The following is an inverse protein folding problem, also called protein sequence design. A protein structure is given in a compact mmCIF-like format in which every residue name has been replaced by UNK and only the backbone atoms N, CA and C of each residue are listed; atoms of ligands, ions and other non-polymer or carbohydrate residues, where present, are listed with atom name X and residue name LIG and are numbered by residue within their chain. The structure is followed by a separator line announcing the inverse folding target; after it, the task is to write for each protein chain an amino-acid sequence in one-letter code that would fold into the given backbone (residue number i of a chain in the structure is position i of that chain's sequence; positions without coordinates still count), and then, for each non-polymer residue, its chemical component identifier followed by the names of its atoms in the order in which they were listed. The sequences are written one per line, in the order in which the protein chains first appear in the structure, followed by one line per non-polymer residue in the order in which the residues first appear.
data_IF_615185773039
#
_entry.id   IF_615185773039
#
_cell.length_a   1.000
_cell.length_b   1.000
_cell.length_c   1.000
_cell.angle_alpha   90.00
_cell.angle_beta   90.00
_cell.angle_gamma   90.00
#
_symmetry.space_group_name_H-M   'P 1'
#
loop_
_entity.id
_entity.type
_entity.pdbx_description
1 polymer ?
#
# COMPACT_ATOMS: atom_id res chain seq x y z
N UNK A 1 -23.01 -3.71 -8.39
CA UNK A 1 -22.90 -2.94 -6.94
C UNK A 1 -24.49 -3.20 -6.16
N UNK A 2 -25.90 -2.58 -6.67
CA UNK A 2 -26.59 -2.94 -5.70
C UNK A 2 -26.93 -4.51 -5.37
N UNK A 3 -26.89 -5.40 -6.35
CA UNK A 3 -26.50 -6.63 -5.96
C UNK A 3 -25.09 -7.26 -5.19
N UNK A 4 -23.61 -6.52 -5.56
CA UNK A 4 -23.02 -6.86 -4.25
C UNK A 4 -23.23 -6.47 -2.83
N UNK A 5 -23.89 -4.63 -3.06
CA UNK A 5 -23.69 -4.36 -1.33
C UNK A 5 -25.05 -5.51 -0.37
N UNK A 6 -25.83 -5.63 -1.45
CA UNK A 6 -26.71 -6.53 -0.80
C UNK A 6 -26.31 -8.06 -0.33
N UNK A 7 -25.53 -8.43 -1.07
CA UNK A 7 -24.86 -10.01 -0.93
C UNK A 7 -23.64 -9.67 0.24
N UNK A 8 -23.18 -8.80 0.63
CA UNK A 8 -22.54 -8.22 1.47
C UNK A 8 -23.06 -7.93 2.84
N UNK A 9 -24.18 -7.40 2.85
CA UNK A 9 -24.39 -6.76 3.88
C UNK A 9 -23.99 -5.39 4.09
N UNK A 10 -23.61 -4.71 2.81
CA UNK A 10 -22.76 -3.29 2.86
C UNK A 10 -22.95 -2.29 1.77
N UNK A 11 -23.17 -1.28 2.32
CA UNK A 11 -23.34 -0.05 0.92
C UNK A 11 -21.52 -0.18 0.65
N UNK A 12 -21.05 -0.39 -0.26
CA UNK A 12 -19.83 0.02 -0.05
C UNK A 12 -19.38 1.49 -0.94
N UNK A 13 -18.63 2.52 -0.10
CA UNK A 13 -18.39 3.58 -0.39
C UNK A 13 -17.48 3.60 -2.23
N UNK A 14 -17.22 3.20 -2.70
CA UNK A 14 -16.44 3.16 -3.50
C UNK A 14 -16.33 1.86 -3.91
N UNK A 15 -16.06 1.63 -5.67
CA UNK A 15 -15.90 0.67 -6.72
C UNK A 15 -15.15 1.11 -7.55
N UNK A 16 -14.23 -0.10 -8.37
CA UNK A 16 -13.44 -0.18 -9.30
C UNK A 16 -13.74 -0.42 -10.54
N UNK A 17 -12.99 -0.05 -11.67
CA UNK A 17 -13.34 -0.97 -12.97
C UNK A 17 -11.58 -0.53 -13.90
N UNK A 18 -11.18 -1.87 -14.66
CA UNK A 18 -10.82 -1.15 -16.04
C UNK A 18 -11.33 -0.69 -16.64
N UNK A 19 -10.70 0.07 -17.38
CA UNK A 19 -10.32 1.14 -18.73
C UNK A 19 -9.19 0.84 -19.57
N UNK A 20 -9.04 0.90 -20.78
CA UNK A 20 -7.99 0.55 -22.01
C UNK A 20 -7.68 2.13 -21.63
N UNK A 21 -6.27 2.80 -22.13
CA UNK A 21 -5.87 3.99 -22.99
C UNK A 21 -6.61 4.34 -24.21
N UNK A 22 -6.95 4.89 -24.68
CA UNK A 22 -7.99 5.16 -26.03
C UNK A 22 -9.23 4.63 -25.79
N UNK A 23 -9.73 3.96 -24.99
CA UNK A 23 -11.07 3.81 -24.48
C UNK A 23 -11.73 5.35 -24.20
N UNK A 24 -13.25 5.43 -24.25
CA UNK A 24 -14.08 6.46 -23.90
C UNK A 24 -14.16 6.57 -22.14
N UNK A 25 -14.07 7.51 -21.59
CA UNK A 25 -14.70 8.04 -20.10
C UNK A 25 -15.65 7.11 -20.20
N UNK A 26 -15.60 6.08 -18.86
CA UNK A 26 -16.19 5.60 -18.36
C UNK A 26 -17.92 6.08 -18.32
N UNK A 27 -18.38 7.08 -18.59
CA UNK A 27 -19.69 7.95 -18.21
C UNK A 27 -20.67 6.98 -17.43
N UNK A 28 -21.52 6.59 -17.88
CA UNK A 28 -22.48 5.18 -17.83
C UNK A 28 -21.80 4.80 -16.52
N UNK A 29 -21.12 4.18 -16.60
CA UNK A 29 -20.79 3.25 -14.86
C UNK A 29 -20.37 4.28 -13.82
N UNK A 30 -19.78 5.45 -14.03
CA UNK A 30 -19.72 6.32 -12.95
C UNK A 30 -20.74 7.05 -12.18
N UNK A 31 -22.13 6.73 -13.05
CA UNK A 31 -23.37 7.40 -13.05
C UNK A 31 -24.04 6.43 -12.23
N UNK A 32 -23.58 5.08 -12.35
CA UNK A 32 -24.20 3.93 -12.00
C UNK A 32 -23.64 3.95 -10.47
N UNK A 33 -22.28 4.19 -10.40
CA UNK A 33 -21.44 4.47 -9.13
C UNK A 33 -21.65 5.33 -8.07
N UNK A 34 -22.13 6.44 -8.60
CA UNK A 34 -22.33 7.78 -7.68
C UNK A 34 -24.51 7.63 -7.20
N UNK A 35 -24.65 6.77 -8.35
CA UNK A 35 -26.68 6.38 -7.68
C UNK A 35 -26.69 5.52 -6.30
N UNK A 36 -25.16 4.58 -6.36
CA UNK A 36 -25.32 3.81 -5.31
C UNK A 36 -24.41 4.49 -4.06
N UNK A 37 -24.23 6.23 -3.79
CA UNK A 37 -23.82 7.07 -3.24
C UNK A 37 -22.13 6.68 -2.77
N UNK A 38 -21.40 5.96 -4.08
CA UNK A 38 -20.21 5.68 -3.92
C UNK A 38 -19.22 6.85 -5.14
N UNK A 39 -17.91 6.53 -4.95
CA UNK A 39 -17.22 7.19 -6.09
C UNK A 39 -16.09 6.25 -6.68
N UNK A 40 -15.93 6.13 -8.01
CA UNK A 40 -15.47 6.06 -8.90
C UNK A 40 -13.48 5.43 -8.86
N UNK A 41 -12.94 4.39 -8.35
CA UNK A 41 -12.06 4.23 -8.95
C UNK A 41 -11.62 3.67 -10.73
N UNK A 42 -11.06 4.38 -11.02
CA UNK A 42 -10.89 3.96 -12.29
C UNK A 42 -9.27 3.52 -12.21
N UNK A 43 -8.93 1.78 -13.07
CA UNK A 43 -8.08 1.43 -13.46
C UNK A 43 -7.51 2.00 -15.09
N UNK A 44 -6.66 2.72 -15.43
CA UNK A 44 -6.58 3.40 -16.33
C UNK A 44 -5.41 2.46 -17.12
N UNK A 45 -5.32 1.66 -18.06
CA UNK A 45 -4.24 0.78 -18.68
C UNK A 45 -4.11 1.31 -20.36
N UNK A 46 -2.62 1.99 -20.63
CA UNK A 46 -1.82 1.67 -21.93
C UNK A 46 -1.41 0.80 -22.34
N UNK A 47 -2.34 -0.08 -22.49
CA UNK A 47 -2.13 -1.56 -22.32
C UNK A 47 -1.35 -1.85 -23.88
N UNK A 48 -0.74 -0.97 -24.87
CA UNK A 48 -0.51 -1.20 -25.91
C UNK A 48 1.51 -0.21 -25.61
N UNK A 49 1.36 0.07 -24.54
CA UNK A 49 2.34 0.83 -24.29
C UNK A 49 2.79 2.81 -24.21
N UNK A 50 3.78 3.11 -23.32
CA UNK A 50 3.70 4.22 -22.89
C UNK A 50 3.52 5.22 -23.76
N UNK A 51 4.06 4.96 -25.04
CA UNK A 51 4.01 6.04 -26.30
C UNK A 51 2.93 5.90 -26.95
N UNK A 52 1.87 5.64 -26.75
CA UNK A 52 0.26 6.04 -26.97
C UNK A 52 -0.28 7.10 -25.80
N UNK A 53 0.54 7.38 -24.90
CA UNK A 53 0.20 8.56 -23.95
C UNK A 53 0.95 9.77 -24.64
N UNK A 54 -0.33 10.78 -24.97
CA UNK A 54 0.32 12.31 -25.22
C UNK A 54 -0.93 13.37 -24.70
N UNK A 55 -0.69 14.54 -24.71
CA UNK A 55 -1.15 15.68 -24.23
C UNK A 55 -1.65 16.18 -25.34
N UNK A 56 -2.74 15.08 -26.02
CA UNK A 56 -3.72 14.95 -27.42
C UNK A 56 -4.92 15.29 -26.97
N UNK A 57 -6.10 15.68 -27.43
CA UNK A 57 -7.36 15.14 -27.98
C UNK A 57 -8.19 14.58 -27.26
N UNK A 58 -8.13 12.94 -26.95
CA UNK A 58 -8.35 12.37 -26.60
C UNK A 58 -8.11 12.21 -24.84
N UNK A 59 -6.98 12.71 -24.56
CA UNK A 59 -6.82 12.92 -22.93
C UNK A 59 -7.38 13.95 -22.63
N UNK A 60 -7.30 15.07 -23.14
CA UNK A 60 -7.82 16.34 -22.84
C UNK A 60 -9.54 16.05 -22.90
N UNK A 61 -9.67 15.32 -23.78
CA UNK A 61 -11.70 14.82 -23.36
C UNK A 61 -11.91 14.03 -22.78
N UNK A 62 -11.71 12.77 -22.07
CA UNK A 62 -11.15 12.27 -21.25
C UNK A 62 -10.93 12.93 -19.42
N UNK A 63 -10.42 14.26 -19.52
CA UNK A 63 -9.90 14.45 -18.29
C UNK A 63 -11.38 15.63 -18.45
N UNK A 64 -11.87 16.27 -19.49
CA UNK A 64 -12.97 17.19 -19.35
C UNK A 64 -14.45 16.20 -19.15
N UNK A 65 -14.59 14.67 -19.51
CA UNK A 65 -15.53 14.14 -18.75
C UNK A 65 -15.25 13.73 -17.25
N UNK A 66 -14.18 13.10 -16.83
CA UNK A 66 -13.76 13.41 -15.27
C UNK A 66 -14.63 14.32 -14.57
N UNK A 67 -14.39 15.89 -14.99
CA UNK A 67 -14.81 16.78 -14.39
C UNK A 67 -16.29 16.75 -14.39
N UNK A 68 -16.58 16.52 -15.93
CA UNK A 68 -18.16 16.66 -15.73
C UNK A 68 -18.99 15.74 -15.15
N UNK A 69 -18.34 14.75 -14.63
CA UNK A 69 -19.32 13.95 -14.24
C UNK A 69 -19.41 14.32 -12.43
N UNK A 70 -18.75 15.77 -12.03
CA UNK A 70 -19.07 16.03 -10.99
C UNK A 70 -18.74 15.08 -9.38
N UNK A 71 -18.10 14.02 -9.24
CA UNK A 71 -17.77 13.35 -8.32
C UNK A 71 -16.36 12.95 -7.86
N UNK A 72 -15.75 12.86 -6.98
CA UNK A 72 -14.36 12.53 -6.63
C UNK A 72 -14.10 10.72 -7.41
N UNK A 73 -12.77 11.17 -8.05
CA UNK A 73 -12.50 10.08 -9.15
C UNK A 73 -11.53 9.53 -8.36
N UNK A 74 -10.41 8.37 -8.10
CA UNK A 74 -9.41 7.97 -8.08
C UNK A 74 -8.69 7.42 -9.42
N UNK A 75 -7.81 7.90 -9.67
CA UNK A 75 -7.57 7.62 -10.89
C UNK A 75 -6.17 6.67 -11.20
N UNK A 76 -6.12 5.67 -11.12
CA UNK A 76 -5.21 4.30 -11.02
C UNK A 76 -4.91 4.44 -12.31
N UNK A 77 -3.87 5.43 -12.47
CA UNK A 77 -3.15 4.78 -14.22
C UNK A 77 -1.87 4.31 -14.38
N UNK A 78 -1.85 3.13 -15.08
CA UNK A 78 -0.57 2.44 -15.51
C UNK A 78 0.16 1.41 -14.11
N UNK A 79 -0.86 1.41 -13.70
CA UNK A 79 -0.75 -0.04 -12.36
C UNK A 79 0.31 -0.85 -12.31
N UNK A 80 1.10 -1.72 -11.24
CA UNK A 80 2.11 -2.71 -11.50
C UNK A 80 3.12 -2.66 -12.60
N UNK A 81 3.52 -1.18 -12.87
CA UNK A 81 4.39 -1.03 -13.85
C UNK A 81 6.30 -1.81 -13.72
N UNK A 82 6.05 -2.19 -11.43
CA UNK A 82 7.16 -2.68 -11.03
C UNK A 82 7.10 -4.08 -11.79
N UNK A 83 6.32 -4.50 -12.41
CA UNK A 83 6.83 -6.33 -12.72
C UNK A 83 6.95 -6.62 -13.88
N UNK A 84 6.85 -7.19 -14.39
CA UNK A 84 7.65 -7.53 -16.28
C UNK A 84 6.29 -8.04 -17.03
N UNK A 85 5.62 -7.76 -16.60
CA UNK A 85 3.93 -8.11 -17.20
C UNK A 85 2.87 -7.26 -17.89
N UNK A 86 3.14 -5.65 -18.00
CA UNK A 86 2.53 -4.74 -18.29
C UNK A 86 3.42 -4.12 -19.39
N UNK A 87 3.11 -3.39 -20.71
CA UNK A 87 3.55 -2.98 -21.71
C UNK A 87 4.14 -1.68 -21.48
N UNK A 88 4.08 -1.04 -20.10
CA UNK A 88 4.45 -0.31 -19.38
C UNK A 88 5.77 -0.24 -18.51
N UNK A 89 6.14 -1.72 -18.37
CA UNK A 89 6.90 -1.78 -17.16
C UNK A 89 8.45 -1.78 -18.04
N UNK A 90 9.73 -1.45 -17.21
CA UNK A 90 10.79 -1.84 -17.63
C UNK A 90 11.56 -0.41 -17.91
N UNK A 91 10.96 0.39 -18.54
CA UNK A 91 11.38 2.28 -18.63
C UNK A 91 10.61 2.99 -17.90
N UNK A 92 11.82 2.83 -16.53
CA UNK A 92 10.89 4.24 -15.25
C UNK A 92 11.12 5.51 -16.10
N UNK A 93 11.78 5.91 -16.39
CA UNK A 93 12.07 7.12 -16.84
C UNK A 93 10.46 7.78 -17.87
N UNK A 94 10.88 7.10 -19.15
CA UNK A 94 9.33 7.35 -19.55
C UNK A 94 7.75 7.19 -18.94
N UNK A 95 7.97 6.21 -18.24
CA UNK A 95 7.02 6.03 -17.04
C UNK A 95 6.67 7.51 -16.26
N UNK A 96 7.69 7.83 -15.58
CA UNK A 96 7.69 9.02 -14.53
C UNK A 96 7.23 10.06 -15.77
N UNK A 97 7.79 9.91 -16.45
CA UNK A 97 7.42 11.30 -17.56
C UNK A 97 5.82 10.92 -18.22
N UNK A 98 5.52 10.16 -18.01
CA UNK A 98 4.08 10.25 -19.16
C UNK A 98 3.13 10.09 -17.57
N UNK A 99 3.66 9.69 -16.44
CA UNK A 99 2.69 9.83 -15.12
C UNK A 99 2.88 11.36 -14.89
N UNK A 100 3.58 12.44 -14.86
CA UNK A 100 3.98 13.20 -14.53
C UNK A 100 3.23 14.44 -15.89
N UNK A 101 2.66 13.79 -16.86
CA UNK A 101 1.88 14.47 -18.31
C UNK A 101 0.61 13.80 -17.80
N UNK A 102 0.04 13.20 -17.57
CA UNK A 102 -1.32 12.66 -17.37
C UNK A 102 -1.61 13.54 -16.04
N UNK A 103 -0.89 13.56 -14.66
CA UNK A 103 -1.22 14.39 -13.55
C UNK A 103 -1.44 16.43 -13.79
N UNK A 104 -0.32 16.64 -14.80
CA UNK A 104 -0.39 18.00 -15.43
C UNK A 104 -1.97 17.94 -16.01
N UNK A 105 -2.28 17.17 -16.79
CA UNK A 105 -3.58 17.41 -17.64
C UNK A 105 -4.71 17.21 -16.74
N UNK A 106 -4.81 16.04 -15.74
CA UNK A 106 -5.56 15.91 -14.55
C UNK A 106 -5.96 17.05 -13.91
N UNK A 107 -4.54 17.74 -13.50
CA UNK A 107 -4.69 19.02 -12.73
C UNK A 107 -5.56 20.05 -12.92
N UNK A 108 -5.36 20.15 -14.35
CA UNK A 108 -5.55 21.22 -15.56
C UNK A 108 -7.11 21.43 -15.40
N UNK A 109 -7.55 19.91 -15.88
CA UNK A 109 -9.11 19.45 -16.76
C UNK A 109 -9.74 19.21 -15.27
N UNK A 110 -9.63 18.77 -15.05
CA UNK A 110 -10.24 17.29 -13.48
C UNK A 110 -9.64 17.49 -12.27
N UNK A 111 -10.26 19.22 -11.56
CA UNK A 111 -9.35 18.90 -10.32
C UNK A 111 -10.09 17.90 -9.28
N UNK A 112 -11.39 17.41 -10.02
CA UNK A 112 -11.82 16.01 -8.73
C UNK A 112 -11.19 15.08 -8.93
N UNK A 113 -10.05 14.67 -9.61
CA UNK A 113 -10.01 13.47 -10.27
C UNK A 113 -8.17 13.78 -9.39
N UNK A 114 -8.55 12.31 -8.18
CA UNK A 114 -7.05 11.82 -7.20
C UNK A 114 -5.98 11.45 -7.99
N UNK A 115 -4.30 11.11 -8.21
CA UNK A 115 -3.66 10.03 -8.68
C UNK A 115 -3.52 9.34 -7.57
N UNK A 116 -3.72 7.77 -7.90
CA UNK A 116 -3.41 6.59 -7.74
C UNK A 116 -2.38 6.05 -8.28
N UNK A 117 -0.63 6.52 -7.63
CA UNK A 117 0.21 5.69 -7.84
C UNK A 117 0.26 4.36 -7.12
N UNK A 118 0.05 3.34 -8.08
CA UNK A 118 -0.18 1.87 -7.34
C UNK A 118 0.82 0.63 -8.10
N UNK A 119 1.38 0.27 -7.21
CA UNK A 119 2.06 -1.32 -7.62
C UNK A 119 1.38 -2.41 -7.69
N UNK A 120 2.31 -3.42 -7.82
CA UNK A 120 2.18 -4.95 -6.92
C UNK A 120 3.00 -4.95 -6.12
N UNK A 121 2.76 -5.50 -5.23
CA UNK A 121 3.12 -6.14 -3.85
C UNK A 121 5.05 -6.85 -4.57
N UNK A 122 5.08 -7.45 -4.97
CA UNK A 122 6.53 -7.67 -5.81
C UNK A 122 6.74 -7.27 -7.03
N UNK A 123 8.15 -7.32 -7.43
CA UNK A 123 9.32 -7.02 -6.84
C UNK A 123 9.70 -5.96 -6.45
N UNK A 124 9.71 -5.63 -5.09
CA UNK A 124 10.14 -4.60 -4.26
C UNK A 124 11.28 -3.85 -4.59
N UNK A 125 12.57 -4.32 -4.82
CA UNK A 125 13.73 -3.86 -5.37
C UNK A 125 13.43 -2.33 -6.78
N UNK A 126 12.81 -2.51 -7.30
CA UNK A 126 12.23 -1.98 -8.75
C UNK A 126 10.90 -0.80 -8.09
N UNK A 127 10.25 -1.00 -7.33
CA UNK A 127 9.14 -0.32 -7.08
C UNK A 127 9.90 0.87 -6.76
N UNK A 128 10.65 1.48 -6.16
CA UNK A 128 11.08 3.11 -5.95
C UNK A 128 12.02 4.07 -7.22
N UNK A 129 11.64 3.38 -7.93
CA UNK A 129 12.83 3.48 -9.60
C UNK A 129 11.46 3.89 -10.33
N UNK A 130 9.96 3.58 -10.43
CA UNK A 130 8.88 4.25 -11.06
C UNK A 130 8.37 5.23 -9.76
N UNK A 131 8.51 5.82 -8.62
CA UNK A 131 8.82 7.07 -8.36
C UNK A 131 8.23 8.53 -8.23
N UNK A 132 6.84 9.19 -9.10
CA UNK A 132 7.45 10.27 -10.29
C UNK A 132 7.76 11.06 -8.80
N UNK A 133 7.46 11.45 -7.45
CA UNK A 133 8.19 12.37 -6.66
C UNK A 133 6.25 12.78 -5.68
N UNK A 134 6.50 12.82 -4.70
CA UNK A 134 5.19 13.70 -4.00
C UNK A 134 4.25 14.31 -4.38
N UNK A 135 4.83 15.57 -5.37
CA UNK A 135 3.68 16.62 -6.15
C UNK A 135 2.85 16.10 -7.32
N UNK A 136 3.02 15.06 -7.32
CA UNK A 136 2.28 13.92 -8.53
C UNK A 136 1.78 13.09 -8.41
N UNK A 137 1.52 12.76 -6.84
CA UNK A 137 0.87 11.11 -5.90
C UNK A 137 0.00 12.04 -4.98
N UNK A 138 -1.89 11.68 -5.04
CA UNK A 138 -2.35 11.65 -3.93
C UNK A 138 -2.42 10.36 -3.09
N UNK A 139 -2.81 9.78 -4.27
CA UNK A 139 -2.03 8.15 -2.87
C UNK A 139 -1.16 6.96 -3.15
N UNK A 140 -0.83 6.73 -2.39
CA UNK A 140 -0.13 5.23 -2.76
C UNK A 140 -0.39 3.75 -3.01
N UNK A 141 -0.44 3.05 -3.87
CA UNK A 141 -1.48 1.64 -4.33
C UNK A 141 -0.55 1.05 -4.34
N UNK A 142 -0.87 -0.61 -3.24
CA UNK A 142 -0.69 -1.46 -3.50
C UNK A 142 -2.00 -2.49 -3.98
N UNK A 143 -1.60 -3.41 -5.33
CA UNK A 143 -2.20 -4.60 -5.42
C UNK A 143 -1.86 -6.01 -4.87
N UNK A 144 -2.34 -6.62 -4.29
CA UNK A 144 -2.07 -7.89 -2.91
C UNK A 144 -2.65 -8.95 -3.92
N UNK A 145 -2.36 -10.19 -3.60
CA UNK A 145 -3.38 -11.72 -3.80
C UNK A 145 -2.30 -12.76 -2.79
N UNK A 146 -3.06 -13.23 -2.73
CA UNK A 146 -2.93 -13.88 -1.53
C UNK A 146 -3.42 -15.31 -2.12
N UNK A 147 -2.44 -16.32 -3.18
CA UNK A 147 -2.80 -17.47 -3.97
C UNK A 147 -2.28 -18.65 -3.24
N UNK A 148 -2.75 -20.14 -3.84
CA UNK A 148 -2.28 -20.76 -2.78
C UNK A 148 -0.59 -21.25 -3.58
N UNK A 149 -0.96 -21.16 -4.77
CA UNK A 149 0.09 -21.63 -5.64
C UNK A 149 0.69 -20.80 -6.64
N UNK A 150 2.14 -20.01 -6.59
CA UNK A 150 2.90 -19.01 -7.32
C UNK A 150 3.17 -19.39 -8.81
N UNK A 151 2.65 -19.04 -9.78
CA UNK A 151 3.12 -19.49 -11.23
C UNK A 151 2.35 -20.44 -11.96
N UNK A 152 1.23 -21.10 -10.85
CA UNK A 152 0.37 -22.18 -11.83
C UNK A 152 1.57 -23.43 -11.37
N UNK A 153 2.24 -23.81 -10.73
CA UNK A 153 3.15 -24.49 -10.29
C UNK A 153 2.32 -25.14 -8.95
N UNK A 154 2.63 -26.47 -8.33
CA UNK A 154 2.43 -27.39 -7.22
C UNK A 154 3.43 -27.06 -6.57
N UNK A 155 4.41 -27.29 -6.87
CA UNK A 155 5.71 -27.38 -6.49
C UNK A 155 6.28 -25.71 -5.40
N UNK A 156 5.32 -24.58 -6.31
CA UNK A 156 5.42 -23.27 -5.43
C UNK A 156 4.42 -22.97 -4.75
N UNK A 157 4.27 -23.51 -3.45
CA UNK A 157 3.42 -23.58 -2.39
C UNK A 157 3.15 -21.98 -1.73
N UNK A 158 2.87 -21.09 -1.75
CA UNK A 158 2.47 -19.60 -1.14
C UNK A 158 0.98 -19.61 -0.30
N UNK A 159 0.69 -20.53 0.56
CA UNK A 159 -0.10 -20.53 1.46
C UNK A 159 0.74 -20.12 3.01
N UNK A 160 1.62 -20.01 2.82
CA UNK A 160 1.72 -19.26 3.82
C UNK A 160 1.93 -17.58 4.25
N UNK A 161 1.99 -17.31 2.86
CA UNK A 161 1.78 -16.06 3.00
C UNK A 161 0.74 -15.27 3.30
N UNK A 162 1.79 -14.15 4.72
CA UNK A 162 0.60 -12.79 5.41
C UNK A 162 -0.17 -12.21 4.49
N UNK A 163 -1.13 -11.41 4.30
CA UNK A 163 -1.72 -11.10 3.63
C UNK A 163 -1.12 -9.49 3.80
N UNK A 164 -1.01 -9.27 5.60
CA UNK A 164 -0.47 -7.70 6.07
C UNK A 164 0.75 -7.45 5.44
N UNK A 165 1.33 -8.91 5.75
CA UNK A 165 2.62 -8.37 5.42
C UNK A 165 3.58 -8.09 3.60
N UNK A 166 2.60 -8.33 2.75
CA UNK A 166 3.05 -8.12 1.76
C UNK A 166 2.36 -6.69 1.78
N UNK A 167 2.30 -5.56 2.01
CA UNK A 167 1.74 -4.53 2.80
C UNK A 167 3.15 -3.26 2.97
N UNK A 168 3.74 -4.35 3.94
CA UNK A 168 5.02 -3.62 4.81
C UNK A 168 5.79 -2.34 4.00
N UNK A 169 6.35 -3.20 2.84
CA UNK A 169 7.51 -2.39 2.41
C UNK A 169 6.80 -0.74 1.69
N UNK A 170 5.91 -1.23 1.19
CA UNK A 170 4.91 0.12 0.65
C UNK A 170 4.24 1.02 1.67
N UNK A 171 4.06 0.28 2.98
CA UNK A 171 3.50 1.14 4.09
C UNK A 171 4.47 1.98 4.89
N UNK A 172 5.30 1.46 5.04
CA UNK A 172 6.86 2.19 5.38
C UNK A 172 7.86 2.87 4.53
N UNK A 173 7.62 2.78 3.28
CA UNK A 173 8.65 3.49 2.32
C UNK A 173 7.29 5.27 2.11
N UNK A 174 6.23 4.66 1.99
CA UNK A 174 5.54 5.91 1.87
C UNK A 174 4.36 6.50 2.35
N UNK A 175 4.04 6.07 3.96
CA UNK A 175 2.66 6.13 4.46
C UNK A 175 3.21 6.96 5.57
N UNK A 176 4.08 7.43 6.01
CA UNK A 176 4.43 8.98 6.55
C UNK A 176 3.96 9.85 5.37
N UNK A 177 4.20 10.22 4.01
CA UNK A 177 3.95 11.11 3.53
C UNK A 177 2.11 11.13 2.72
N UNK A 178 2.09 9.72 2.03
CA UNK A 178 0.89 9.43 1.60
C UNK A 178 0.02 8.67 1.97
N UNK A 179 -1.45 8.97 2.16
CA UNK A 179 -2.12 7.93 2.23
C UNK A 179 -2.47 6.86 1.51
N UNK A 180 -2.27 5.79 2.15
CA UNK A 180 -2.33 4.23 1.53
C UNK A 180 -3.75 3.64 1.13
N UNK A 181 -3.52 2.91 -0.08
CA UNK A 181 -5.06 2.55 -0.66
C UNK A 181 -4.24 0.72 -1.12
N UNK A 182 -5.12 -0.22 -1.12
CA UNK A 182 -4.98 -1.28 -1.11
C UNK A 182 -5.69 -1.08 -2.58
N UNK A 183 -5.06 -1.38 -3.80
CA UNK A 183 -6.15 -1.34 -5.27
C UNK A 183 -6.73 -2.30 -5.35
N UNK A 184 -5.84 -3.44 -5.40
CA UNK A 184 -7.10 -4.57 -5.48
C UNK A 184 -6.36 -5.86 -4.54
N UNK A 185 -7.38 -6.60 -3.74
CA UNK A 185 -7.02 -7.40 -2.56
C UNK A 185 -7.65 -8.70 -3.54
N UNK A 186 -6.81 -9.91 -3.84
CA UNK A 186 -8.06 -11.65 -4.05
C UNK A 186 -7.14 -12.33 -2.87
N UNK A 187 -8.09 -13.36 -2.58
CA UNK A 187 -7.66 -14.35 -1.87
C UNK A 187 -8.14 -15.87 -2.78
N UNK A 188 -7.62 -16.27 -3.31
CA UNK A 188 -7.83 -17.64 -3.93
C UNK A 188 -8.76 -18.77 -3.23
N UNK A 189 -10.01 -18.61 -3.75
CA UNK A 189 -11.12 -19.71 -3.34
C UNK A 189 -10.82 -20.97 -4.25
N UNK A 190 -10.94 -21.06 -5.26
CA UNK A 190 -10.53 -22.31 -5.69
C UNK A 190 -9.22 -22.03 -7.41
N UNK A 191 -8.25 -22.98 -7.49
CA UNK A 191 -7.34 -23.11 -8.55
C UNK A 191 -7.99 -23.89 -9.46
N UNK A 192 -6.89 -24.01 -10.87
CA UNK A 192 -7.02 -25.09 -11.96
C UNK A 192 -5.44 -25.99 -11.40
N UNK A 193 -4.47 -25.46 -10.39
CA UNK A 193 -3.40 -25.59 -10.15
C UNK A 193 -3.56 -27.07 -9.62
N UNK A 194 -4.10 -27.30 -8.46
CA UNK A 194 -4.41 -28.55 -7.69
C UNK A 194 -6.12 -29.14 -8.45
N UNK A 195 -6.70 -27.82 -8.95
CA UNK A 195 -8.28 -28.36 -9.26
C UNK A 195 -9.57 -28.17 -7.81
N UNK A 196 -9.20 -27.80 -7.02
CA UNK A 196 -9.32 -27.91 -5.66
C UNK A 196 -9.73 -26.33 -5.44
N UNK A 197 -11.25 -26.55 -4.35
CA UNK A 197 -11.23 -25.41 -3.53
C UNK A 197 -10.58 -24.87 -2.17
N UNK A 198 -10.42 -24.17 -2.17
CA UNK A 198 -9.33 -23.73 -0.78
C UNK A 198 -10.38 -22.52 -0.33
N UNK A 199 -11.42 -22.85 0.68
CA UNK A 199 -12.36 -22.32 1.12
C UNK A 199 -11.68 -21.47 2.40
N UNK A 200 -11.12 -22.26 3.36
CA UNK A 200 -10.49 -22.21 4.16
C UNK A 200 -9.26 -21.33 4.28
N UNK A 201 -8.74 -21.21 3.50
CA UNK A 201 -7.73 -20.10 2.65
C UNK A 201 -7.98 -19.02 2.34
N UNK A 202 -9.16 -19.34 1.60
CA UNK A 202 -10.23 -17.72 1.61
C UNK A 202 -10.52 -16.98 2.69
N UNK A 203 -11.25 -17.94 3.52
CA UNK A 203 -11.85 -16.71 5.05
C UNK A 203 -10.46 -17.06 6.01
N UNK A 204 -9.29 -17.38 5.97
CA UNK A 204 -8.30 -16.95 7.27
C UNK A 204 -7.76 -16.24 6.32
N UNK A 205 -7.44 -15.35 5.18
CA UNK A 205 -6.34 -14.63 4.09
C UNK A 205 -7.34 -13.40 4.25
N UNK A 206 -8.83 -13.59 3.57
CA UNK A 206 -10.06 -12.32 3.90
C UNK A 206 -10.10 -11.75 5.48
N UNK A 207 -10.50 -12.65 6.45
CA UNK A 207 -10.31 -12.53 8.07
C UNK A 207 -8.99 -11.13 8.73
N UNK A 208 -8.09 -12.32 8.27
CA UNK A 208 -7.03 -11.61 8.73
C UNK A 208 -6.84 -10.19 7.99
N UNK A 209 -6.59 -9.80 6.68
CA UNK A 209 -6.43 -8.87 6.37
C UNK A 209 -7.44 -7.75 7.17
N UNK A 210 -8.71 -8.07 6.68
CA UNK A 210 -9.73 -6.74 7.30
C UNK A 210 -9.89 -6.54 8.54
N UNK A 211 -9.82 -7.42 8.93
CA UNK A 211 -9.79 -7.72 10.64
C UNK A 211 -8.70 -6.33 11.48
N UNK A 212 -6.95 -7.10 10.94
CA UNK A 212 -6.32 -6.18 11.44
C UNK A 212 -6.44 -4.79 10.83
N UNK A 213 -5.84 -4.94 9.39
CA UNK A 213 -5.84 -3.52 8.41
C UNK A 213 -6.29 -2.11 8.96
N UNK A 214 -7.01 -1.68 9.89
CA UNK A 214 -7.50 -0.54 10.73
C UNK A 214 -6.39 -0.36 11.65
N UNK A 215 -6.45 -1.12 12.74
CA UNK A 215 -5.06 -1.59 13.80
C UNK A 215 -3.92 -0.95 13.44
N UNK A 216 -3.52 -1.87 12.14
CA UNK A 216 -2.29 -2.31 12.05
C UNK A 216 -1.66 -1.32 10.98
N UNK A 217 -2.58 -0.70 10.12
CA UNK A 217 -1.88 0.02 8.74
C UNK A 217 -3.08 1.66 9.07
N UNK A 218 -3.09 2.45 10.10
CA UNK A 218 -4.03 3.47 9.87
C UNK A 218 -3.85 4.20 9.59
N UNK A 219 -2.52 4.39 7.88
CA UNK A 219 -2.74 4.91 7.28
C UNK A 219 -3.25 4.94 5.82
N UNK A 220 -3.81 3.47 6.12
CA UNK A 220 -4.70 3.03 4.80
C UNK A 220 -5.73 3.28 4.92
N UNK A 221 -6.64 3.90 3.45
CA UNK A 221 -7.61 5.07 3.22
C UNK A 221 -8.40 4.00 2.40
N UNK A 222 -8.10 3.13 1.71
CA UNK A 222 -9.77 2.59 1.17
C UNK A 222 -8.54 1.08 0.67
N UNK A 223 -9.41 0.00 0.46
CA UNK A 223 -9.10 -1.33 0.35
C UNK A 223 -10.37 -1.93 -0.67
N UNK A 224 -9.50 -2.41 -1.90
CA UNK A 224 -10.65 -2.95 -2.93
C UNK A 224 -10.57 -4.44 -2.86
N UNK A 225 -11.52 -4.78 -2.55
CA UNK A 225 -11.76 -6.40 -2.87
C UNK A 225 -11.67 -6.66 -4.61
N UNK A 226 -11.19 -7.91 -4.89
CA UNK A 226 -11.30 -8.35 -6.41
C UNK A 226 -11.78 -9.35 -6.49
N UNK A 227 -13.85 -8.96 -6.55
CA UNK A 227 -14.41 -10.12 -6.69
C UNK A 227 -14.96 -10.59 -8.18
N UNK A 228 -13.92 -11.10 -8.77
CA UNK A 228 -13.97 -11.94 -9.64
C UNK A 228 -13.46 -13.56 -9.83
N UNK A 229 -14.26 -13.83 -10.61
CA UNK A 229 -13.85 -15.11 -11.34
C UNK A 229 -13.17 -15.73 -12.28
N UNK A 230 -11.47 -15.35 -12.27
CA UNK A 230 -10.93 -15.31 -13.38
C UNK A 230 -10.94 -16.47 -14.16
N UNK A 231 -11.79 -18.03 -13.89
CA UNK A 231 -11.58 -18.84 -15.07
C UNK A 231 -12.49 -18.23 -16.07
N UNK A 232 -13.45 -17.69 -15.73
CA UNK A 232 -14.45 -16.84 -16.47
C UNK A 232 -13.84 -15.69 -17.01
N UNK A 233 -13.52 -14.68 -16.65
CA UNK A 233 -13.25 -13.13 -17.14
C UNK A 233 -12.13 -12.94 -17.62
N UNK A 234 -10.99 -13.79 -17.46
CA UNK A 234 -9.95 -13.41 -16.91
C UNK A 234 -8.99 -13.69 -18.96
N UNK A 235 -8.22 -12.93 -19.34
CA UNK A 235 -7.64 -12.91 -20.85
C UNK A 235 -7.20 -14.79 -20.72
N UNK A 236 -7.21 -15.15 -21.78
CA UNK A 236 -6.86 -16.90 -21.55
C UNK A 236 -5.30 -16.76 -21.39
N UNK A 237 -4.39 -17.82 -20.64
CA UNK A 237 -3.28 -17.38 -19.57
C UNK A 237 -3.32 -16.92 -18.13
N UNK A 238 -4.30 -16.02 -18.17
CA UNK A 238 -4.61 -16.32 -16.76
C UNK A 238 -5.74 -16.68 -16.19
N UNK A 239 -6.62 -17.91 -16.89
CA UNK A 239 -7.83 -18.11 -15.93
C UNK A 239 -7.22 -19.10 -14.96
N UNK A 240 -6.54 -19.39 -14.03
CA UNK A 240 -5.23 -19.77 -12.92
C UNK A 240 -6.83 -19.33 -11.65
N UNK A 241 -7.04 -18.35 -10.94
CA UNK A 241 -7.87 -18.61 -9.36
C UNK A 241 -8.76 -18.50 -9.89
N UNK A 242 -9.66 -18.63 -8.63
CA UNK A 242 -11.04 -17.84 -8.45
C UNK A 242 -11.30 -17.27 -7.57
N UNK A 243 -11.47 -15.55 -7.64
CA UNK A 243 -11.84 -15.07 -6.35
C UNK A 243 -12.71 -14.28 -5.97
N UNK A 244 -14.07 -14.45 -6.61
CA UNK A 244 -14.98 -14.35 -6.41
C UNK A 244 -15.91 -15.04 -4.93
N UNK A 245 -16.12 -14.07 -3.95
CA UNK A 245 -16.65 -13.97 -2.73
C UNK A 245 -17.83 -14.27 -2.68
N UNK A 246 -18.57 -13.93 -3.78
CA UNK A 246 -19.96 -13.97 -3.99
C UNK A 246 -20.69 -15.20 -4.63
N UNK A 247 -19.72 -16.13 -4.80
CA UNK A 247 -20.03 -17.62 -5.31
C UNK A 247 -19.72 -18.76 -3.86
N UNK A 248 -19.84 -18.53 -2.99
CA UNK A 248 -19.41 -19.09 -2.17
C UNK A 248 -19.99 -18.35 -0.62
N UNK A 249 -21.08 -19.03 -0.14
CA UNK A 249 -21.61 -18.30 1.43
C UNK A 249 -20.94 -18.17 2.40
N UNK A 250 -19.36 -19.13 2.81
CA UNK A 250 -18.63 -19.19 3.76
C UNK A 250 -17.93 -17.98 3.83
N UNK A 251 -17.21 -17.86 1.92
CA UNK A 251 -16.17 -16.84 2.06
C UNK A 251 -16.76 -15.17 2.30
N UNK A 252 -18.72 -14.98 1.55
CA UNK A 252 -18.80 -14.37 1.74
C UNK A 252 -19.23 -13.74 3.27
N UNK A 253 -19.73 -14.77 4.06
CA UNK A 253 -19.89 -13.99 5.55
C UNK A 253 -18.58 -13.69 6.00
N UNK A 254 -17.29 -14.46 5.90
CA UNK A 254 -16.11 -14.37 6.30
C UNK A 254 -15.84 -12.90 6.05
N UNK A 255 -16.35 -12.27 4.41
CA UNK A 255 -16.02 -10.94 4.07
C UNK A 255 -17.19 -9.89 4.81
N UNK A 256 -18.13 -10.38 5.06
CA UNK A 256 -19.51 -9.58 5.32
C UNK A 256 -19.19 -8.85 6.58
N UNK A 257 -19.06 -10.07 7.66
CA UNK A 257 -18.28 -9.47 9.54
C UNK A 257 -17.23 -9.23 9.50
N UNK A 258 -16.74 -8.66 8.70
CA UNK A 258 -15.56 -7.98 8.74
C UNK A 258 -15.82 -6.28 8.54
N UNK A 259 -16.42 -6.15 7.40
CA UNK A 259 -16.76 -5.09 6.42
C UNK A 259 -17.59 -4.35 7.14
N UNK A 260 -18.83 -5.09 8.29
CA UNK A 260 -19.62 -4.33 9.18
C UNK A 260 -19.08 -3.20 10.21
N UNK A 261 -18.05 -3.68 10.12
CA UNK A 261 -16.90 -2.46 11.33
C UNK A 261 -16.73 -0.90 10.96
N UNK A 262 -17.23 -0.53 11.84
CA UNK A 262 -17.16 1.00 11.75
C UNK A 262 -15.76 1.52 10.85
N UNK A 263 -15.07 1.67 11.23
CA UNK A 263 -13.75 1.57 10.35
C UNK A 263 -13.90 1.51 8.64
N UNK A 264 -14.59 0.69 8.26
CA UNK A 264 -15.08 0.59 6.62
C UNK A 264 -16.35 1.67 6.16
N UNK A 265 -15.75 2.31 5.59
CA UNK A 265 -16.92 3.38 5.07
C UNK A 265 -18.15 3.09 4.60
N UNK A 266 -19.62 3.45 4.43
CA UNK A 266 -20.72 2.60 3.60
C UNK A 266 -20.82 4.55 2.73
N UNK A 267 -20.14 5.17 2.44
CA UNK A 267 -19.96 6.84 1.49
C UNK A 267 -19.23 7.19 1.27
N UNK A 268 -19.39 8.14 0.40
CA UNK A 268 -18.91 9.74 0.76
C UNK A 268 -18.81 10.39 2.28
N UNK A 269 -17.91 10.50 2.87
CA UNK A 269 -18.52 11.54 3.95
C UNK A 269 -17.74 12.97 4.32
N UNK A 270 -18.68 13.72 3.76
CA UNK A 270 -18.18 15.24 3.39
C UNK A 270 -17.55 16.13 4.55
N UNK A 271 -17.45 15.53 5.47
CA UNK A 271 -16.74 15.98 6.98
C UNK A 271 -15.79 14.72 7.45
N UNK A 272 -14.48 14.85 7.28
CA UNK A 272 -13.71 14.64 8.09
C UNK A 272 -13.37 15.34 8.78
N UNK A 273 -13.37 15.70 10.12
CA UNK A 273 -12.95 16.56 11.11
C UNK A 273 -11.34 16.34 10.78
N UNK A 274 -10.40 17.36 10.40
CA UNK A 274 -8.62 17.76 10.14
C UNK A 274 -8.26 17.24 11.79
N UNK A 275 -8.55 15.85 12.32
CA UNK A 275 -7.84 15.66 13.38
C UNK A 275 -6.10 15.66 13.10
N UNK A 276 -5.51 16.72 13.45
CA UNK A 276 -3.75 17.15 12.96
C UNK A 276 -2.88 16.31 13.16
N UNK A 277 -3.41 14.60 13.95
CA UNK A 277 -3.07 13.75 14.49
C UNK A 277 -2.86 12.42 14.11
N UNK A 278 -2.25 11.85 12.88
CA UNK A 278 -2.49 10.58 12.39
C UNK A 278 -1.51 10.06 12.77
N UNK A 279 -1.43 8.98 13.01
CA UNK A 279 -0.65 7.46 13.89
C UNK A 279 -0.29 7.10 12.53
N UNK A 280 1.20 6.88 12.59
CA UNK A 280 1.84 6.31 11.70
C UNK A 280 2.21 4.80 12.71
N UNK A 281 2.68 3.88 12.08
CA UNK A 281 3.36 2.82 12.58
C UNK A 281 4.81 1.80 11.90
N UNK A 282 5.58 1.44 12.11
CA UNK A 282 6.44 1.06 11.50
C UNK A 282 6.08 -0.21 11.58
N UNK A 283 6.94 -1.34 10.41
CA UNK A 283 6.37 -2.08 10.32
C UNK A 283 7.02 -3.12 9.75
N UNK A 284 8.59 -3.13 9.65
CA UNK A 284 9.63 -3.72 9.35
C UNK A 284 10.14 -4.29 10.56
N UNK A 285 11.60 -4.56 10.64
CA UNK A 285 12.10 -5.80 11.68
C UNK A 285 11.98 -4.42 12.60
N UNK A 286 10.67 -4.48 13.57
CA UNK A 286 11.29 -4.48 15.45
C UNK A 286 10.43 -5.75 15.75
N UNK A 287 11.66 -6.25 16.78
CA UNK A 287 11.52 -7.73 17.40
C UNK A 287 11.99 -7.41 18.82
N UNK A 288 11.22 -8.55 19.62
CA UNK A 288 11.62 -8.79 20.87
C UNK A 288 12.95 -9.81 21.15
N UNK A 289 14.14 -10.03 21.64
CA UNK A 289 14.99 -10.40 22.32
C UNK A 289 15.48 -10.43 23.57
N UNK A 290 15.06 -11.45 24.34
CA UNK A 290 15.47 -11.70 25.08
C UNK A 290 14.42 -10.21 26.32
N UNK A 291 13.72 -9.91 25.94
CA UNK A 291 12.48 -9.11 26.37
C UNK A 291 13.21 -7.58 25.89
N UNK A 292 14.09 -7.31 25.30
CA UNK A 292 14.81 -5.94 24.65
C UNK A 292 14.41 -5.89 23.43
N UNK A 293 14.00 -4.79 22.63
CA UNK A 293 13.25 -3.95 21.85
C UNK A 293 14.32 -4.01 21.03
N UNK A 294 14.68 -4.20 19.53
CA UNK A 294 15.61 -4.18 18.86
C UNK A 294 14.86 -3.79 17.50
N UNK A 295 15.43 -2.94 16.52
CA UNK A 295 15.32 -2.24 15.30
C UNK A 295 16.53 -2.31 14.29
N UNK A 296 15.89 -2.57 12.84
CA UNK A 296 16.83 -2.56 11.76
C UNK A 296 17.28 -1.16 11.66
N UNK A 297 18.61 -0.87 11.30
CA UNK A 297 19.12 0.17 10.88
C UNK A 297 17.95 1.27 9.97
N UNK A 298 17.54 0.58 8.43
CA UNK A 298 16.54 1.18 8.08
C UNK A 298 15.42 2.46 9.17
N UNK A 299 15.41 2.07 10.43
CA UNK A 299 14.27 2.49 11.30
C UNK A 299 14.71 3.94 11.76
N UNK A 300 16.42 3.50 12.40
CA UNK A 300 17.45 4.64 13.23
C UNK A 300 17.50 5.55 11.67
N UNK A 301 18.06 5.13 10.46
CA UNK A 301 18.19 6.26 9.51
C UNK A 301 17.31 7.00 8.90
N UNK A 302 15.97 6.11 8.09
CA UNK A 302 14.51 7.00 7.76
C UNK A 302 14.06 7.42 8.93
N UNK A 303 13.70 6.92 10.07
CA UNK A 303 12.89 7.56 10.51
C UNK A 303 12.80 8.02 11.91
N UNK A 304 14.54 7.81 12.36
CA UNK A 304 15.04 8.83 13.69
C UNK A 304 16.06 9.78 13.03
N UNK A 305 16.23 9.96 11.65
CA UNK A 305 17.29 10.72 11.22
C UNK A 305 18.67 10.60 11.43
N UNK A 306 18.69 9.73 11.87
CA UNK A 306 20.42 9.53 12.05
C UNK A 306 21.34 8.87 11.09
N UNK A 307 22.76 9.15 11.13
CA UNK A 307 23.55 8.46 10.53
C UNK A 307 24.12 7.30 11.04
N UNK A 308 24.13 5.99 10.17
CA UNK A 308 24.29 5.16 10.83
C UNK A 308 25.68 4.36 10.22
N UNK A 309 26.86 4.36 10.40
CA UNK A 309 27.99 3.68 10.20
C UNK A 309 28.50 2.77 10.90
N UNK A 310 29.23 1.29 10.26
CA UNK A 310 29.05 -0.23 10.43
C UNK A 310 30.69 -0.75 10.41
N UNK A 311 31.12 -1.82 11.51
CA UNK A 311 31.98 -1.85 11.34
C UNK A 311 31.93 -3.46 11.73
N UNK A 312 32.57 -4.59 12.18
CA UNK A 312 32.12 -5.93 12.26
C UNK A 312 31.27 -6.29 13.42
N UNK A 313 31.93 -5.62 14.27
CA UNK A 313 31.20 -5.89 15.37
C UNK A 313 30.12 -4.65 16.12
N UNK A 314 30.23 -3.32 15.92
CA UNK A 314 29.38 -2.28 15.86
C UNK A 314 29.14 -1.40 15.33
N UNK A 315 28.21 -0.72 15.44
CA UNK A 315 27.49 0.08 14.59
C UNK A 315 27.43 1.54 15.49
N UNK A 316 28.29 2.84 14.74
CA UNK A 316 28.40 3.53 14.81
C UNK A 316 27.73 4.72 14.20
N UNK A 317 26.78 5.50 15.52
CA UNK A 317 25.01 6.05 15.41
C UNK A 317 25.51 7.80 15.49
N UNK A 318 25.03 8.41 14.47
CA UNK A 318 25.68 9.80 14.45
C UNK A 318 24.09 10.78 14.63
N UNK A 319 24.18 11.66 15.63
CA UNK A 319 22.55 12.71 15.61
C UNK A 319 23.13 13.72 16.53
N UNK A 320 23.27 14.96 15.93
CA UNK A 320 22.87 16.48 16.76
C UNK A 320 24.40 16.62 17.00
N UNK A 321 25.90 16.32 16.16
CA UNK A 321 27.08 16.60 16.47
C UNK A 321 27.66 15.31 17.21
N UNK A 322 26.79 14.62 18.27
CA UNK A 322 27.28 13.31 19.14
C UNK A 322 27.46 12.79 18.36
N UNK A 323 27.89 11.46 18.41
CA UNK A 323 28.44 9.91 17.89
C UNK A 323 28.85 8.73 19.02
N UNK A 324 27.48 8.13 19.45
CA UNK A 324 27.26 6.93 19.82
C UNK A 324 27.67 5.67 19.33
N UNK A 325 28.55 4.38 19.75
CA UNK A 325 29.27 2.72 19.31
C UNK A 325 27.97 2.18 20.15
N UNK A 326 27.26 1.33 19.66
CA UNK A 326 26.35 0.02 19.82
C UNK A 326 26.76 -0.99 19.46
N UNK A 327 27.02 -2.20 20.24
CA UNK A 327 26.92 -3.52 19.82
C UNK A 327 26.34 -4.06 18.82
N UNK A 328 26.64 -5.15 17.83
CA UNK A 328 26.02 -5.35 16.92
C UNK A 328 25.09 -6.62 17.68
N UNK A 329 24.13 -7.21 17.35
CA UNK A 329 23.65 -8.51 17.73
C UNK A 329 22.99 -8.87 16.09
N UNK A 330 23.52 -10.35 15.92
CA UNK A 330 23.06 -11.03 14.69
C UNK A 330 21.78 -11.77 15.18
N UNK A 331 20.60 -11.56 14.42
CA UNK A 331 19.22 -12.39 14.92
C UNK A 331 19.00 -12.93 13.55
N UNK A 332 18.71 -14.92 14.05
CA UNK A 332 18.22 -14.88 12.45
C UNK A 332 16.53 -15.45 13.13
N UNK A 333 15.91 -14.47 12.29
CA UNK A 333 14.63 -14.61 12.10
C UNK A 333 13.73 -14.87 11.12
N UNK A 334 12.80 -15.59 11.29
CA UNK A 334 12.10 -16.36 10.45
C UNK A 334 10.69 -15.49 10.35
N UNK A 335 11.16 -14.84 8.86
CA UNK A 335 10.00 -13.92 8.04
C UNK A 335 8.71 -14.76 7.55
N UNK A 336 8.03 -14.83 8.41
CA UNK A 336 6.63 -15.81 7.75
C UNK A 336 5.93 -14.69 6.41
N UNK A 337 6.33 -14.18 6.23
CA UNK A 337 6.09 -13.42 4.67
C UNK A 337 6.62 -13.40 3.33
N UNK A 338 8.02 -13.90 3.75
CA UNK A 338 8.78 -13.76 2.69
C UNK A 338 10.45 -14.76 2.90
N UNK A 339 9.58 -15.98 2.63
CA UNK A 339 10.43 -16.88 1.57
C UNK A 339 11.69 -17.54 2.62
N UNK A 340 12.99 -16.59 3.51
CA UNK A 340 14.34 -17.21 3.67
C UNK A 340 14.45 -16.75 5.14
N UNK A 341 15.04 -17.53 6.18
CA UNK A 341 15.65 -16.88 7.25
C UNK A 341 16.55 -16.06 6.71
N UNK A 342 16.30 -14.48 7.65
CA UNK A 342 16.99 -13.77 7.34
C UNK A 342 18.33 -13.45 8.51
N UNK A 343 19.30 -13.24 8.31
CA UNK A 343 20.29 -12.75 9.76
C UNK A 343 19.78 -11.16 9.59
N UNK A 344 19.34 -10.46 10.88
CA UNK A 344 19.55 -9.05 10.81
C UNK A 344 19.94 -8.65 11.72
N UNK A 345 21.03 -7.60 11.30
CA UNK A 345 21.92 -6.64 12.22
C UNK A 345 20.39 -5.70 13.21
N UNK A 346 20.62 -6.18 14.26
CA UNK A 346 19.82 -5.19 15.33
C UNK A 346 20.92 -4.41 15.78
N UNK A 347 19.85 -3.17 16.29
CA UNK A 347 20.14 -2.01 17.37
C UNK A 347 19.00 -1.80 18.56
N UNK A 348 19.80 -2.07 19.10
CA UNK A 348 18.74 -1.72 20.77
C UNK A 348 17.97 -0.67 20.59
N UNK A 349 16.80 -0.44 20.53
CA UNK A 349 16.43 0.77 20.22
C UNK A 349 16.24 1.67 22.06
N UNK A 350 16.19 0.88 22.84
CA UNK A 350 16.22 1.56 24.31
C UNK A 350 17.38 2.14 24.44
N UNK A 351 18.58 1.31 24.38
CA UNK A 351 19.96 1.50 24.28
C UNK A 351 20.16 3.03 23.52
N UNK A 352 19.88 2.81 22.44
CA UNK A 352 19.90 3.83 21.46
C UNK A 352 19.30 5.27 21.59
N UNK A 353 17.86 5.25 22.18
CA UNK A 353 17.18 6.53 22.68
C UNK A 353 17.98 6.85 24.19
N UNK A 354 18.11 6.04 24.97
CA UNK A 354 19.04 6.77 26.20
C UNK A 354 20.18 6.89 25.49
N UNK A 355 21.11 6.72 24.77
CA UNK A 355 22.46 7.10 24.25
C UNK A 355 22.46 8.71 24.02
N UNK A 356 21.08 9.09 23.54
CA UNK A 356 21.15 10.42 22.94
C UNK A 356 20.54 11.29 23.51
N UNK A 357 19.98 10.75 25.02
CA UNK A 357 18.78 11.25 25.82
C UNK A 357 17.69 11.97 25.57
N UNK A 358 16.89 10.91 24.62
CA UNK A 358 16.08 10.89 23.66
C UNK A 358 14.41 10.78 24.62
N UNK A 359 13.37 11.07 24.95
CA UNK A 359 12.36 10.89 25.54
C UNK A 359 11.76 10.27 25.05
N UNK A 360 11.51 9.01 25.66
CA UNK A 360 10.14 8.04 25.21
C UNK A 360 9.14 7.38 26.27
N UNK A 361 8.40 6.71 25.49
CA UNK A 361 7.74 6.14 26.83
C UNK A 361 6.45 4.86 26.13
N UNK A 362 6.98 3.83 26.79
CA UNK A 362 5.71 2.53 26.72
C UNK A 362 4.20 2.85 26.93
N UNK A 363 2.92 3.03 26.17
CA UNK A 363 2.00 2.72 27.48
C UNK A 363 1.86 1.45 27.86
N UNK A 364 0.11 1.95 27.56
CA UNK A 364 -0.71 0.45 28.37
C UNK A 364 -0.96 0.34 27.22
N UNK A 365 -0.99 -0.06 26.30
CA UNK A 365 -0.98 -1.15 24.89
C UNK A 365 0.09 -1.92 24.72
N UNK A 366 1.26 -1.34 25.01
CA UNK A 366 2.78 -1.49 25.07
C UNK A 366 3.26 -1.00 23.24
N UNK A 367 2.96 0.40 23.11
CA UNK A 367 3.10 1.04 21.80
C UNK A 367 4.23 2.13 22.92
N UNK A 368 5.13 1.87 21.83
CA UNK A 368 6.10 3.10 22.11
C UNK A 368 5.74 4.59 21.39
N UNK A 369 6.16 5.47 22.21
CA UNK A 369 6.00 6.99 22.13
C UNK A 369 7.40 7.36 22.25
N UNK A 370 8.25 8.35 20.91
CA UNK A 370 9.35 8.90 20.76
C UNK A 370 9.43 10.09 20.47
N UNK A 371 9.83 10.75 21.46
CA UNK A 371 9.51 12.69 21.44
C UNK A 371 10.91 13.41 20.97
N UNK A 372 10.53 13.45 19.79
CA UNK A 372 11.56 13.78 18.90
C UNK A 372 11.96 15.84 19.20
N UNK A 373 12.77 15.85 20.18
CA UNK A 373 13.13 17.45 20.25
C UNK A 373 14.54 18.11 18.84
N UNK A 374 13.62 18.67 18.06
CA UNK A 374 14.58 19.34 17.09
C UNK A 374 14.97 20.79 17.37
N UNK A 375 16.47 20.91 17.44
CA UNK A 375 17.26 22.18 17.73
C UNK A 375 16.68 23.05 16.64
N UNK A 376 16.47 24.50 16.42
CA UNK A 376 15.95 25.54 15.58
C UNK A 376 17.38 25.48 14.45
N UNK A 377 18.08 25.36 13.53
CA UNK A 377 18.64 25.78 12.55
C UNK A 377 20.03 24.93 11.95
N UNK A 378 19.33 23.43 12.07
CA UNK A 378 20.31 22.76 11.23
C UNK A 378 19.64 22.54 9.72
N UNK A 379 20.75 22.84 9.45
CA UNK A 379 20.15 23.51 7.63
C UNK A 379 20.03 21.93 6.95
N UNK A 380 19.28 21.36 6.65
CA UNK A 380 18.81 20.08 6.37
C UNK A 380 19.85 19.93 4.24
N UNK A 381 20.57 19.08 4.79
CA UNK A 381 21.58 18.91 3.17
C UNK A 381 20.51 18.13 2.83
N UNK A 382 20.43 18.34 1.41
CA UNK A 382 19.93 17.83 0.55
C UNK A 382 20.61 16.16 -0.33
N UNK A 383 19.74 15.16 0.29
CA UNK A 383 19.72 14.26 -0.74
C UNK A 383 18.71 13.64 -1.62
N UNK A 384 18.67 13.44 -2.83
CA UNK A 384 17.24 13.09 -3.80
C UNK A 384 16.47 12.90 -3.08
N UNK A 385 15.18 13.24 -2.94
CA UNK A 385 14.31 12.42 -2.55
C UNK A 385 13.23 13.39 -1.69
N UNK A 386 13.62 14.57 -1.03
CA UNK A 386 12.75 15.70 -0.24
C UNK A 386 11.64 15.03 0.33
N UNK A 387 12.22 14.95 1.98
CA UNK A 387 11.44 14.65 2.73
C UNK A 387 11.37 16.01 3.71
N UNK A 388 10.20 16.24 3.97
CA UNK A 388 9.81 17.69 4.65
C UNK A 388 9.25 17.29 6.16
N UNK A 389 10.00 16.83 7.24
CA UNK A 389 9.49 16.67 8.67
C UNK A 389 8.77 17.78 9.39
N UNK A 390 7.43 18.20 9.14
CA UNK A 390 7.03 19.36 10.02
C UNK A 390 7.09 19.09 11.89
N UNK A 391 7.13 19.73 12.41
CA UNK A 391 7.44 19.53 14.01
C UNK A 391 6.11 18.86 14.45
N UNK A 392 5.99 17.85 14.93
CA UNK A 392 5.22 16.67 15.02
C UNK A 392 5.17 15.82 16.06
N UNK A 393 4.16 15.31 17.37
CA UNK A 393 4.81 14.05 17.79
C UNK A 393 4.39 12.93 17.05
N UNK A 394 6.13 11.96 17.23
CA UNK A 394 5.68 10.72 16.00
C UNK A 394 5.41 9.73 17.41
N UNK A 395 4.20 9.18 17.07
CA UNK A 395 3.01 7.73 17.73
C UNK A 395 3.97 6.46 16.98
N UNK A 396 4.54 5.83 17.48
CA UNK A 396 5.00 4.76 16.90
C UNK A 396 4.09 3.26 17.45
N UNK A 397 3.15 2.70 16.79
CA UNK A 397 2.22 1.67 17.31
C UNK A 397 3.16 0.39 16.84
N UNK A 398 4.16 -0.32 18.07
CA UNK A 398 4.68 -1.39 18.22
C UNK A 398 3.42 -2.49 18.85
N UNK A 399 3.35 -3.52 17.45
CA UNK A 399 2.35 -4.63 17.67
C UNK A 399 3.35 -6.02 17.94
#
# INVERSE_FOLDING_TARGET
MNKFNEVSGKNHASYFRYVGYGQPFPTEWVHQVKSVGGFPQIAWEPNNGLEEVKDDEYLRAFAKKAREVNVPILLRYASEMNGNWTAYSGNADLYIKKWKLVHDVMEEEAPNVMMLWNVFTMPEHTISKFYPGDEYVDYVGVNIYNVVYHNDRLEDKSDFEDPLRLLDYVYNRYSDTKPIVIGEFGATNYTVTDGLYHVDFAEEKISRMYKYLPKLYPRVKAIYYFDVNNLVNAPEGRKINNYAITENSRITEAYSSQVEHQNYLSGIVDKAERNSKETFSYRDFLFYYQNELFVDVQFVEEYLQMNVAENDTEFSVAFNDETVTIQKEMHTIDKAAFFEKREIKGISLDELLDAFDMEHEYDGDGNLHIYLSYVEGALAVLFDGGRFFSEGNYHFLLI
#
